data_IF_567372398274
#
_entry.id   IF_567372398274
#
_cell.length_a   1.000
_cell.length_b   1.000
_cell.length_c   1.000
_cell.angle_alpha   90.00
_cell.angle_beta   90.00
_cell.angle_gamma   90.00
#
_symmetry.space_group_name_H-M   'P 1'
#
loop_
_entity.id
_entity.type
_entity.pdbx_description
1 polymer ?
#
# COMPACT_ATOMS: atom_id res chain seq x y z
N UNK A 1 1.29 -25.88 -12.59
CA UNK A 1 0.97 -24.58 -12.71
C UNK A 1 1.34 -23.93 -11.32
N UNK A 2 0.80 -23.98 -10.68
CA UNK A 2 0.69 -23.33 -9.02
C UNK A 2 1.29 -23.71 -8.40
N UNK A 3 2.49 -25.06 -8.10
CA UNK A 3 4.24 -25.36 -7.88
C UNK A 3 4.81 -24.27 -8.32
N UNK A 4 4.84 -24.63 -9.97
CA UNK A 4 5.94 -23.06 -10.21
C UNK A 4 5.90 -21.68 -9.87
N UNK A 5 4.65 -20.95 -9.74
CA UNK A 5 3.81 -19.99 -9.29
C UNK A 5 4.31 -19.83 -7.61
N UNK A 6 4.00 -20.63 -6.92
CA UNK A 6 4.72 -20.97 -5.24
C UNK A 6 6.11 -20.63 -5.25
N UNK A 7 7.16 -21.43 -6.27
CA UNK A 7 8.80 -21.66 -6.51
C UNK A 7 8.97 -20.21 -6.23
N UNK A 8 8.33 -19.72 -7.87
CA UNK A 8 8.56 -18.44 -7.80
C UNK A 8 8.64 -17.07 -6.38
N UNK A 9 7.35 -16.80 -5.62
CA UNK A 9 7.18 -16.41 -4.72
C UNK A 9 7.74 -16.63 -3.89
N UNK A 10 8.52 -17.37 -3.43
CA UNK A 10 9.40 -18.18 -2.45
C UNK A 10 10.96 -17.68 -2.59
N UNK A 11 11.42 -17.52 -3.64
CA UNK A 11 12.46 -17.23 -4.67
C UNK A 11 12.28 -15.60 -4.21
N UNK A 12 11.36 -14.88 -4.60
CA UNK A 12 11.47 -13.82 -4.66
C UNK A 12 11.33 -13.35 -2.95
N UNK A 13 10.86 -13.72 -2.34
CA UNK A 13 10.39 -13.45 -1.11
C UNK A 13 11.79 -13.70 0.35
N UNK A 14 12.80 -14.47 -0.75
CA UNK A 14 14.07 -14.72 0.00
C UNK A 14 14.71 -13.64 -0.83
N UNK A 15 14.69 -13.07 -2.02
CA UNK A 15 15.63 -12.18 -2.51
C UNK A 15 15.34 -10.98 -2.35
N UNK A 16 13.77 -10.54 -1.65
CA UNK A 16 13.66 -8.96 -1.04
C UNK A 16 14.35 -9.07 0.16
N UNK A 17 15.01 -8.10 0.96
CA UNK A 17 15.17 -7.53 1.88
C UNK A 17 13.61 -7.70 3.23
N UNK A 18 13.82 -8.65 3.95
CA UNK A 18 12.93 -8.96 5.12
C UNK A 18 12.41 -7.95 5.41
N UNK A 19 13.11 -6.83 6.62
CA UNK A 19 13.25 -5.37 6.61
C UNK A 19 12.52 -4.75 5.67
N UNK A 20 12.35 -4.54 4.63
CA UNK A 20 11.68 -4.52 2.82
C UNK A 20 9.94 -4.87 3.08
N UNK A 21 10.22 -6.30 3.08
CA UNK A 21 8.66 -6.67 3.06
C UNK A 21 7.51 -6.82 3.97
N UNK A 22 8.24 -6.60 5.24
CA UNK A 22 7.87 -6.37 6.25
C UNK A 22 7.42 -5.12 6.40
N UNK A 23 7.86 -4.13 6.22
CA UNK A 23 7.57 -2.49 6.59
C UNK A 23 6.35 -2.58 5.34
N UNK A 24 6.37 -2.68 3.75
CA UNK A 24 5.81 -2.99 3.17
C UNK A 24 4.16 -3.27 3.49
N UNK A 25 3.89 -4.71 4.17
CA UNK A 25 3.00 -5.11 4.74
C UNK A 25 2.57 -4.20 5.99
N UNK A 26 3.31 -4.32 6.88
CA UNK A 26 2.77 -3.52 7.90
C UNK A 26 2.16 -1.87 7.77
N UNK A 27 2.99 -1.43 6.69
CA UNK A 27 1.95 -0.12 5.86
C UNK A 27 0.36 -0.35 5.07
N UNK A 28 0.40 -1.54 4.64
CA UNK A 28 -0.40 -2.09 4.06
C UNK A 28 -1.49 -2.10 4.93
N UNK A 29 -1.30 -2.80 6.25
CA UNK A 29 -2.31 -3.17 7.30
C UNK A 29 -2.61 -2.13 7.90
N UNK A 30 -2.20 -1.10 8.72
CA UNK A 30 -2.05 0.09 8.79
C UNK A 30 -2.59 1.11 8.47
N UNK A 31 -2.79 0.92 7.32
CA UNK A 31 -3.45 2.40 6.66
C UNK A 31 -4.72 2.04 6.29
N UNK A 32 -4.73 0.90 6.31
CA UNK A 32 -6.30 0.40 5.92
C UNK A 32 -7.08 0.57 7.69
N UNK A 33 -6.50 0.11 8.80
CA UNK A 33 -7.10 0.62 9.97
C UNK A 33 -7.43 1.81 10.38
N UNK A 34 -6.26 2.59 9.71
CA UNK A 34 -6.12 3.93 10.20
C UNK A 34 -7.54 4.63 8.70
N UNK A 35 -7.76 3.70 7.98
CA UNK A 35 -8.57 4.49 6.83
C UNK A 35 -9.92 4.96 7.60
N UNK A 36 -10.17 3.98 8.87
CA UNK A 36 -11.13 4.45 9.65
C UNK A 36 -11.84 5.24 10.33
N UNK A 37 -10.79 6.13 10.64
CA UNK A 37 -10.91 7.19 11.34
C UNK A 37 -10.35 8.68 10.63
N UNK A 38 -11.39 9.65 10.08
CA UNK A 38 -11.10 11.02 9.61
C UNK A 38 -10.42 11.49 10.14
N UNK A 39 -9.54 12.24 9.25
CA UNK A 39 -8.42 13.12 9.68
C UNK A 39 -8.76 14.59 9.87
N UNK A 40 -9.65 14.67 8.63
CA UNK A 40 -10.35 16.10 8.44
C UNK A 40 -11.33 16.07 7.67
N UNK A 41 -12.22 16.31 7.76
CA UNK A 41 -13.81 16.62 7.42
C UNK A 41 -13.63 17.95 6.81
N UNK A 42 -14.20 18.43 5.69
CA UNK A 42 -14.60 20.22 5.52
C UNK A 42 -15.50 19.79 4.24
N UNK A 43 -16.31 20.44 3.96
CA UNK A 43 -17.22 20.30 2.92
C UNK A 43 -16.56 20.46 1.51
N UNK A 44 -15.84 20.80 1.34
CA UNK A 44 -14.72 20.52 -0.46
C UNK A 44 -13.59 19.65 -0.10
N UNK A 45 -13.72 19.40 1.16
CA UNK A 45 -11.74 18.28 1.31
C UNK A 45 -12.55 17.26 2.54
N UNK A 46 -12.25 15.80 2.50
CA UNK A 46 -12.00 14.87 3.54
C UNK A 46 -11.07 14.13 3.40
N UNK A 47 -10.13 14.04 4.51
CA UNK A 47 -8.96 12.97 4.32
C UNK A 47 -9.74 12.03 5.38
N UNK A 48 -8.59 10.83 5.45
CA UNK A 48 -8.47 9.60 6.15
C UNK A 48 -7.48 9.95 6.88
N UNK A 49 -7.27 8.80 8.25
CA UNK A 49 -5.62 8.90 9.23
C UNK A 49 -5.24 7.21 8.24
N UNK A 50 -5.33 7.06 7.42
CA UNK A 50 -4.41 6.05 6.45
C UNK A 50 -3.28 6.63 5.63
N UNK A 51 -3.74 7.69 5.43
CA UNK A 51 -3.15 9.06 4.45
C UNK A 51 -1.65 9.37 5.36
N UNK A 52 -1.67 9.14 6.45
CA UNK A 52 -0.12 9.00 7.38
C UNK A 52 1.01 7.98 7.01
N UNK A 53 0.32 6.97 6.64
CA UNK A 53 1.62 5.93 6.11
C UNK A 53 1.24 5.28 4.97
N UNK A 54 0.19 5.96 4.02
CA UNK A 54 0.13 5.24 2.64
C UNK A 54 1.47 5.46 1.57
N UNK A 55 2.08 6.69 1.75
CA UNK A 55 3.90 6.80 1.21
C UNK A 55 4.60 6.08 1.35
N UNK A 56 4.56 5.47 2.57
CA UNK A 56 5.55 4.02 2.84
C UNK A 56 5.71 2.72 2.22
N UNK A 57 4.47 2.39 1.80
CA UNK A 57 4.21 1.52 0.49
C UNK A 57 4.25 1.92 -0.91
N UNK A 58 4.25 3.04 -1.12
CA UNK A 58 4.67 3.48 -2.71
C UNK A 58 6.34 3.43 -2.69
N UNK A 59 7.01 4.10 -1.66
CA UNK A 59 8.59 4.05 -1.64
C UNK A 59 8.82 2.46 -1.72
N UNK A 60 8.38 1.89 -1.03
CA UNK A 60 8.87 0.46 -0.90
C UNK A 60 8.63 -0.14 -2.26
N UNK A 61 7.59 0.04 -2.82
CA UNK A 61 7.27 -0.08 -4.37
C UNK A 61 7.59 0.31 -5.08
N UNK A 62 8.14 1.29 -5.14
CA UNK A 62 9.25 2.14 -5.76
C UNK A 62 11.13 1.20 -5.84
N UNK A 63 11.14 0.65 -4.76
CA UNK A 63 12.43 0.66 -4.31
C UNK A 63 12.84 -0.87 -5.16
N UNK A 64 11.66 -1.79 -4.81
CA UNK A 64 11.50 -3.41 -5.38
C UNK A 64 11.35 -3.14 -6.73
N UNK A 65 10.27 -2.41 -7.34
CA UNK A 65 10.38 -2.14 -8.70
C UNK A 65 11.65 -1.98 -9.43
N UNK A 66 12.56 -0.78 -8.95
CA UNK A 66 13.51 -0.34 -9.55
C UNK A 66 14.68 -2.05 -9.27
N UNK A 67 14.82 -2.57 -8.21
CA UNK A 67 15.70 -3.33 -7.95
C UNK A 67 15.66 -4.72 -8.78
N UNK A 68 14.03 -5.21 -8.63
CA UNK A 68 13.61 -6.64 -9.30
C UNK A 68 12.65 -6.72 -10.29
N UNK A 69 12.07 -4.97 -10.63
CA UNK A 69 11.20 -4.79 -11.92
C UNK A 69 9.75 -4.68 -11.51
N UNK A 70 8.89 -4.40 -12.38
CA UNK A 70 7.40 -4.24 -11.71
C UNK A 70 6.77 -5.59 -11.81
N UNK A 71 7.07 -6.90 -12.18
CA UNK A 71 6.31 -8.34 -12.11
C UNK A 71 6.40 -8.48 -10.52
N UNK A 72 7.93 -8.23 -10.03
CA UNK A 72 7.73 -8.64 -9.00
C UNK A 72 7.34 -7.58 -7.48
N UNK A 73 7.18 -6.61 -8.07
CA UNK A 73 6.65 -5.78 -7.22
C UNK A 73 5.07 -5.51 -7.29
N UNK A 74 4.66 -6.05 -8.54
CA UNK A 74 3.33 -6.07 -8.61
C UNK A 74 2.54 -7.72 -7.28
N UNK A 75 3.78 -8.60 -7.52
CA UNK A 75 3.48 -10.03 -7.13
C UNK A 75 3.84 -9.79 -5.42
N UNK A 76 4.43 -8.60 -4.79
CA UNK A 76 4.58 -8.48 -3.67
C UNK A 76 3.48 -7.76 -2.90
N UNK A 77 2.66 -6.91 -3.67
CA UNK A 77 1.71 -5.82 -3.70
C UNK A 77 0.71 -6.91 -3.71
N UNK A 78 -0.10 -8.15 -4.55
CA UNK A 78 -0.97 -8.97 -4.23
C UNK A 78 -0.65 -10.13 -3.20
N UNK A 79 0.67 -10.18 -2.62
CA UNK A 79 0.84 -10.77 -1.39
C UNK A 79 0.38 -10.08 0.24
N UNK A 80 1.22 -8.82 -0.15
CA UNK A 80 0.36 -7.59 0.59
C UNK A 80 -1.12 -7.85 0.77
N UNK A 81 -1.84 -7.79 -0.27
CA UNK A 81 -3.36 -7.83 -0.04
C UNK A 81 -3.71 -8.67 0.66
N UNK A 82 -3.33 -10.37 0.34
CA UNK A 82 -3.53 -11.46 0.61
C UNK A 82 -3.58 -11.34 2.23
N UNK A 83 -2.51 -10.95 3.01
CA UNK A 83 -2.08 -10.86 3.93
C UNK A 83 -3.10 -10.22 4.87
N UNK A 84 -3.14 -9.03 3.96
CA UNK A 84 -4.23 -7.80 4.49
C UNK A 84 -5.90 -8.28 4.74
N UNK A 85 -6.16 -9.03 3.95
CA UNK A 85 -7.30 -9.93 3.96
C UNK A 85 -7.55 -10.91 5.03
N UNK A 86 -6.61 -12.19 4.86
CA UNK A 86 -6.47 -12.48 5.91
C UNK A 86 -6.76 -11.82 7.62
N UNK A 87 -5.74 -10.94 7.95
CA UNK A 87 -5.96 -10.12 9.27
C UNK A 87 -7.55 -9.55 9.03
N UNK A 88 -8.29 -9.27 8.29
CA UNK A 88 -9.23 -8.67 8.35
C UNK A 88 -10.29 -9.44 8.99
N UNK A 89 -10.08 -10.67 8.44
CA UNK A 89 -10.90 -12.07 8.48
C UNK A 89 -10.68 -12.29 9.50
N UNK A 90 -9.65 -12.13 10.56
CA UNK A 90 -9.02 -12.05 11.81
C UNK A 90 -10.31 -11.73 12.74
N UNK A 91 -9.70 -10.17 12.66
CA UNK A 91 -10.63 -9.57 13.05
C UNK A 91 -12.31 -9.40 13.15
N UNK A 92 -12.61 -9.54 12.07
CA UNK A 92 -14.38 -10.01 11.77
C UNK A 92 -14.55 -11.49 13.04
N UNK A 93 -13.66 -13.00 12.83
CA UNK A 93 -14.22 -13.80 13.11
C UNK A 93 -13.95 -13.37 15.31
N UNK A 94 -12.83 -12.52 15.24
CA UNK A 94 -12.97 -12.21 16.74
C UNK A 94 -14.04 -11.04 17.04
N UNK A 95 -14.65 -10.42 16.48
CA UNK A 95 -15.86 -8.98 16.34
C UNK A 95 -16.80 -10.29 16.61
N UNK A 96 -17.46 -11.59 16.12
CA UNK A 96 -17.87 -12.32 16.30
C UNK A 96 -18.03 -12.91 17.69
N UNK A 97 -17.10 -12.63 18.50
CA UNK A 97 -16.67 -13.43 20.01
C UNK A 97 -18.00 -12.89 20.66
N UNK A 98 -18.25 -13.20 21.92
CA UNK A 98 -19.40 -12.92 23.01
C UNK A 98 -18.11 -11.95 23.86
N UNK A 99 -17.18 -12.06 23.68
CA UNK A 99 -16.29 -11.40 24.85
C UNK A 99 -16.05 -9.83 24.36
N UNK A 100 -16.08 -8.94 25.70
CA UNK A 100 -16.01 -7.15 25.63
C UNK A 100 -13.89 -7.12 25.57
N UNK A 101 -13.99 -5.84 24.35
CA UNK A 101 -12.79 -5.55 24.47
C UNK A 101 -12.17 -4.42 25.71
N UNK A 102 -11.39 -5.50 26.35
CA UNK A 102 -10.00 -4.67 27.02
C UNK A 102 -10.60 -4.24 28.63
N UNK A 103 -10.24 -2.76 28.38
CA UNK A 103 -10.33 -1.70 29.36
C UNK A 103 -11.99 -1.76 29.70
N UNK A 104 -12.76 -2.59 29.14
CA UNK A 104 -14.42 -2.28 28.66
C UNK A 104 -15.36 -3.20 29.39
N UNK A 105 -14.46 -4.12 29.75
CA UNK A 105 -14.64 -5.47 30.34
C UNK A 105 -15.58 -4.99 31.41
N UNK A 106 -14.93 -4.12 32.58
CA UNK A 106 -14.75 -3.93 34.29
C UNK A 106 -16.00 -3.07 34.13
N UNK A 107 -15.91 -1.94 32.91
CA UNK A 107 -17.44 -0.93 32.88
C UNK A 107 -18.34 -1.18 32.10
N UNK A 108 -18.70 -2.25 31.53
CA UNK A 108 -20.09 -2.91 31.18
C UNK A 108 -20.45 -2.30 29.95
N UNK A 109 -19.55 -1.33 29.54
CA UNK A 109 -19.88 -0.29 28.40
C UNK A 109 -20.00 -1.13 26.97
N UNK A 110 -21.67 -1.69 27.11
CA UNK A 110 -21.67 -2.39 26.05
C UNK A 110 -21.76 -1.62 24.40
N UNK A 111 -21.74 -0.35 24.25
CA UNK A 111 -22.35 0.58 23.01
C UNK A 111 -20.71 0.81 22.98
N UNK A 112 -19.80 0.90 23.52
CA UNK A 112 -18.28 1.05 23.07
C UNK A 112 -17.56 0.03 22.65
N UNK A 113 -18.20 -1.32 23.08
CA UNK A 113 -17.97 -2.51 22.59
C UNK A 113 -18.25 -2.84 21.04
N UNK A 114 -19.94 -2.43 21.24
CA UNK A 114 -20.49 -2.62 19.72
C UNK A 114 -20.03 -1.68 18.27
N UNK A 115 -19.34 -0.54 19.54
CA UNK A 115 -18.92 0.81 18.46
C UNK A 115 -17.09 0.38 17.86
N UNK A 116 -16.36 -0.36 18.72
CA UNK A 116 -15.22 -1.14 18.26
C UNK A 116 -15.25 -2.52 17.45
N UNK A 117 -16.33 -3.61 17.82
CA UNK A 117 -16.66 -4.60 16.86
C UNK A 117 -17.11 -4.38 15.43
N UNK A 118 -18.08 -3.19 15.22
CA UNK A 118 -18.45 -2.22 13.73
C UNK A 118 -17.30 -1.87 13.84
N UNK A 119 -15.67 -1.13 14.16
CA UNK A 119 -14.84 -0.51 13.55
C UNK A 119 -13.74 -1.24 12.98
N UNK A 120 -13.58 -2.45 13.56
CA UNK A 120 -12.23 -3.62 13.91
C UNK A 120 -13.02 -4.68 12.81
N UNK A 121 -14.24 -5.39 12.99
CA UNK A 121 -14.72 -6.06 12.68
C UNK A 121 -15.65 -6.20 11.50
N UNK A 122 -15.92 -4.99 11.59
CA UNK A 122 -16.95 -4.31 10.11
C UNK A 122 -16.28 -3.76 8.94
N UNK A 123 -15.34 -4.00 9.14
CA UNK A 123 -14.37 -2.70 8.02
C UNK A 123 -14.13 -3.65 6.71
N UNK A 124 -15.25 -4.93 6.41
CA UNK A 124 -14.70 -5.67 5.05
C UNK A 124 -14.92 -4.56 4.01
N UNK A 125 -15.79 -3.75 3.99
CA UNK A 125 -15.80 -2.85 2.79
C UNK A 125 -14.85 -1.98 2.58
N UNK A 126 -14.42 -1.85 3.54
CA UNK A 126 -12.90 -0.41 3.48
C UNK A 126 -11.77 -1.57 2.99
N UNK A 127 -11.28 -2.63 3.54
CA UNK A 127 -10.32 -3.74 3.23
C UNK A 127 -10.62 -3.83 1.60
N UNK A 128 -11.92 -4.37 1.43
CA UNK A 128 -12.17 -4.71 -0.03
C UNK A 128 -11.80 -3.92 -1.16
N UNK A 129 -12.29 -2.12 -0.67
CA UNK A 129 -12.47 -1.30 -1.78
C UNK A 129 -10.65 -0.53 -1.41
N UNK A 130 -10.02 -0.79 -0.39
CA UNK A 130 -8.83 -0.47 -1.04
C UNK A 130 -7.78 -1.44 -0.75
N UNK A 131 -7.88 -2.39 -0.95
CA UNK A 131 -7.53 -3.74 -1.29
C UNK A 131 -7.56 -3.81 -3.72
N UNK A 132 -8.76 -3.56 -3.85
CA UNK A 132 -9.10 -3.40 -5.10
C UNK A 132 -8.06 -1.22 -5.82
N UNK A 133 -8.31 -0.78 -4.56
CA UNK A 133 -7.39 0.77 -4.91
C UNK A 133 -6.38 0.50 -5.01
N UNK A 134 -5.51 -0.65 -4.51
CA UNK A 134 -4.11 -0.83 -3.70
C UNK A 134 -3.40 -1.70 -5.44
N UNK A 135 -4.28 -2.67 -5.50
CA UNK A 135 -4.08 -3.42 -6.74
C UNK A 135 -4.22 -2.54 -8.32
N UNK A 136 -5.54 -1.39 -8.30
CA UNK A 136 -5.06 -0.75 -9.47
C UNK A 136 -3.76 0.10 -9.48
N UNK A 137 -3.58 0.65 -8.35
CA UNK A 137 -2.74 1.93 -8.32
C UNK A 137 -0.90 0.90 -8.51
N UNK A 138 -1.11 0.30 -7.77
CA UNK A 138 0.06 -1.04 -7.74
C UNK A 138 0.63 -1.25 -9.60
N UNK A 139 -0.43 -1.65 -10.28
CA UNK A 139 -0.07 -1.82 -11.34
C UNK A 139 0.20 -0.72 -12.26
N UNK A 140 -0.84 0.63 -12.10
CA UNK A 140 -0.14 1.41 -12.52
C UNK A 140 1.29 2.06 -12.59
N UNK A 141 1.39 2.13 -11.01
CA UNK A 141 2.61 2.15 -10.83
C UNK A 141 3.94 2.16 -10.92
N UNK A 142 3.58 0.45 -10.91
CA UNK A 142 5.06 -0.65 -11.43
C UNK A 142 4.63 -0.06 -13.11
N UNK A 143 4.33 -0.49 -13.27
CA UNK A 143 4.52 -0.42 -14.78
C UNK A 143 4.73 0.92 -15.35
N UNK A 144 4.25 2.47 -14.56
CA UNK A 144 4.90 3.43 -15.42
C UNK A 144 6.61 3.58 -15.00
N UNK A 145 6.69 2.98 -13.45
CA UNK A 145 8.14 3.33 -12.90
C UNK A 145 9.11 2.68 -14.02
N UNK A 146 8.27 1.50 -14.33
CA UNK A 146 9.59 0.22 -15.08
C UNK A 146 9.62 0.96 -16.77
N UNK A 147 8.29 1.60 -17.68
CA UNK A 147 8.71 2.34 -18.95
C UNK A 147 8.92 3.26 -18.75
N UNK A 148 9.00 4.40 -17.84
CA UNK A 148 10.01 5.42 -17.63
C UNK A 148 11.46 4.94 -17.41
N UNK A 149 11.72 3.82 -16.19
CA UNK A 149 12.97 3.66 -16.48
C UNK A 149 13.27 2.75 -17.52
N UNK A 150 13.24 2.21 -18.80
CA UNK A 150 13.66 2.10 -19.71
C UNK A 150 13.76 2.97 -20.56
N UNK A 151 13.12 3.95 -20.62
CA UNK A 151 13.22 5.17 -21.46
C UNK A 151 14.71 6.10 -21.21
N UNK A 152 14.36 6.23 -19.73
CA UNK A 152 15.59 7.10 -19.21
C UNK A 152 17.26 5.93 -18.69
N UNK A 153 17.73 6.32 -19.89
CA UNK A 153 18.74 5.18 -19.54
C UNK A 153 20.23 5.88 -18.72
N UNK A 154 20.10 6.37 -18.11
CA UNK A 154 20.97 7.19 -16.59
C UNK A 154 20.76 5.93 -15.59
N UNK A 155 21.25 5.80 -15.02
CA UNK A 155 21.35 5.41 -13.86
C UNK A 155 21.61 6.42 -13.05
N UNK A 156 21.60 7.18 -12.31
CA UNK A 156 21.88 8.27 -11.69
C UNK A 156 20.23 8.80 -10.68
N UNK A 157 20.55 8.93 -9.51
CA UNK A 157 19.39 9.72 -8.82
C UNK A 157 18.94 10.78 -9.42
N UNK A 158 18.73 11.47 -10.27
CA UNK A 158 17.49 12.23 -10.94
C UNK A 158 16.85 11.40 -11.92
N UNK A 159 17.31 10.15 -12.27
CA UNK A 159 16.09 9.27 -13.35
C UNK A 159 15.84 8.40 -11.96
N UNK A 160 16.16 8.21 -11.62
CA UNK A 160 15.55 7.49 -10.29
C UNK A 160 13.96 8.48 -9.63
N UNK A 161 14.42 9.28 -8.78
CA UNK A 161 13.72 10.50 -8.48
C UNK A 161 12.72 10.65 -9.33
N UNK A 162 12.70 11.34 -10.32
CA UNK A 162 12.02 11.58 -11.84
C UNK A 162 10.89 10.55 -11.69
N UNK A 163 10.95 9.07 -12.23
CA UNK A 163 10.18 7.93 -12.33
C UNK A 163 9.72 7.19 -11.44
N UNK A 164 10.18 7.64 -9.69
CA UNK A 164 9.76 7.66 -8.85
C UNK A 164 8.10 8.52 -8.58
N UNK A 165 8.68 9.57 -8.55
CA UNK A 165 7.94 11.08 -8.45
C UNK A 165 6.73 10.54 -9.49
N UNK A 166 7.09 10.89 -10.39
CA UNK A 166 5.58 10.53 -11.76
C UNK A 166 4.88 9.13 -11.56
N UNK A 167 5.93 8.19 -11.46
CA UNK A 167 5.30 6.69 -10.96
C UNK A 167 3.79 6.93 -9.89
N UNK A 168 4.74 7.23 -8.46
CA UNK A 168 4.00 7.31 -7.42
C UNK A 168 2.60 8.55 -7.25
N UNK A 169 3.21 9.45 -8.35
CA UNK A 169 1.99 10.62 -7.74
C UNK A 169 0.45 10.57 -8.82
N UNK A 170 0.83 9.17 -10.15
CA UNK A 170 -0.62 8.92 -10.56
C UNK A 170 -0.37 7.37 -10.01
N UNK A 171 -0.09 6.72 -9.25
CA UNK A 171 -0.12 5.32 -8.48
C UNK A 171 -0.85 5.90 -7.42
N UNK A 172 -0.39 6.88 -6.87
CA UNK A 172 -1.11 7.59 -5.70
C UNK A 172 -2.82 8.62 -5.67
N UNK A 173 -2.62 9.22 -6.85
CA UNK A 173 -4.02 9.68 -7.32
C UNK A 173 -4.79 8.77 -7.75
N UNK A 174 -4.83 7.10 -8.32
CA UNK A 174 -5.36 6.81 -8.94
C UNK A 174 -6.09 5.73 -7.45
N UNK A 175 -5.20 5.32 -7.01
CA UNK A 175 -5.14 4.95 -5.26
C UNK A 175 -6.60 5.45 -4.25
N UNK A 176 -5.76 6.71 -4.56
CA UNK A 176 -7.38 7.12 -3.91
C UNK A 176 -8.10 7.69 -4.00
N UNK A 177 -8.51 7.84 -5.98
CA UNK A 177 -9.79 8.32 -6.63
C UNK A 177 -10.61 6.67 -6.19
N UNK A 178 -9.45 5.46 -6.85
CA UNK A 178 -10.25 4.23 -6.83
C UNK A 178 -11.33 4.46 -4.93
N UNK A 179 -10.33 4.00 -3.98
CA UNK A 179 -10.44 3.94 -2.72
C UNK A 179 -11.75 5.11 -2.61
N UNK A 180 -11.64 6.38 -2.47
CA UNK A 180 -12.91 7.70 -2.79
C UNK A 180 -14.17 6.92 -3.33
N UNK A 181 -13.96 6.49 -4.60
CA UNK A 181 -15.27 6.06 -4.93
C UNK A 181 -15.71 5.19 -4.99
N UNK A 182 -15.34 4.01 -4.27
CA UNK A 182 -15.44 2.81 -4.07
C UNK A 182 -16.18 2.25 -2.37
N UNK A 183 -15.03 3.34 -1.67
CA UNK A 183 -15.42 3.66 -0.22
C UNK A 183 -16.46 4.95 0.11
N UNK A 184 -15.51 5.79 0.23
CA UNK A 184 -15.95 7.10 0.68
C UNK A 184 -16.97 7.65 0.44
N UNK A 185 -16.90 7.28 -1.02
CA UNK A 185 -18.60 7.92 -1.33
C UNK A 185 -19.59 7.15 -1.38
N UNK A 186 -19.45 5.61 -1.77
CA UNK A 186 -20.70 4.59 -1.41
C UNK A 186 -21.01 4.51 0.16
N UNK A 187 -20.16 4.45 0.96
CA UNK A 187 -20.33 3.99 2.42
C UNK A 187 -20.42 5.35 3.15
N UNK A 188 -19.51 5.94 3.29
CA UNK A 188 -19.17 7.66 3.99
C UNK A 188 -20.30 8.59 3.24
N UNK A 189 -20.71 8.60 2.15
CA UNK A 189 -21.65 9.58 2.06
C UNK A 189 -20.64 10.85 0.98
N UNK A 190 -19.79 10.63 0.62
CA UNK A 190 -19.00 11.99 0.21
C UNK A 190 -19.17 12.18 -1.06
N UNK A 191 -19.31 13.74 -1.00
CA UNK A 191 -19.75 14.40 -2.15
C UNK A 191 -18.65 14.02 -3.26
N UNK A 192 -18.85 14.20 -4.88
CA UNK A 192 -17.96 13.69 -5.85
C UNK A 192 -16.66 15.34 -5.76
N UNK A 193 -17.09 16.33 -5.13
CA UNK A 193 -15.83 17.15 -4.69
C UNK A 193 -15.33 16.67 -3.90
N UNK A 194 -15.50 16.30 -2.92
CA UNK A 194 -14.47 15.93 -1.77
C UNK A 194 -13.64 14.54 -2.25
N UNK A 195 -14.27 13.41 -3.22
CA UNK A 195 -13.92 12.58 -3.45
C UNK A 195 -12.23 13.05 -4.30
N UNK A 196 -12.89 13.93 -5.39
CA UNK A 196 -12.07 14.46 -6.46
C UNK A 196 -10.58 15.16 -5.73
N UNK A 197 -11.16 16.40 -4.83
CA UNK A 197 -10.24 16.47 -4.01
C UNK A 197 -9.34 15.84 -2.74
N UNK A 198 -10.08 15.17 -2.16
CA UNK A 198 -9.24 14.15 -0.87
C UNK A 198 -8.32 13.51 -2.27
N UNK A 199 -8.64 12.69 -3.35
CA UNK A 199 -7.48 12.23 -4.32
C UNK A 199 -6.42 12.83 -4.45
N UNK A 200 -6.79 14.32 -4.84
CA UNK A 200 -5.77 15.29 -5.41
C UNK A 200 -4.73 15.77 -4.18
N UNK A 201 -5.51 16.42 -3.17
CA UNK A 201 -4.51 16.34 -1.77
C UNK A 201 -3.60 15.36 -1.64
N UNK A 202 -4.86 14.01 -1.55
CA UNK A 202 -4.09 12.82 -0.63
C UNK A 202 -2.61 12.33 -1.71
N UNK A 203 -2.49 12.42 -3.01
CA UNK A 203 -1.54 12.24 -4.09
C UNK A 203 -0.51 13.09 -3.72
N UNK A 204 -0.81 14.83 -3.76
CA UNK A 204 0.13 15.54 -3.76
C UNK A 204 0.99 15.63 -2.18
N UNK A 205 0.24 15.10 -1.32
CA UNK A 205 1.53 15.25 -0.09
C UNK A 205 1.75 13.94 0.48
N UNK A 206 1.45 12.72 0.18
CA UNK A 206 2.04 12.01 -0.35
C UNK A 206 3.11 11.90 -1.27
N UNK A 207 3.08 12.39 -1.84
CA UNK A 207 4.41 12.81 -3.04
C UNK A 207 5.44 13.39 -2.46
N UNK A 208 4.90 14.92 -1.76
CA UNK A 208 5.93 15.31 -1.02
C UNK A 208 6.26 14.89 -0.06
N UNK A 209 5.87 13.76 0.71
CA UNK A 209 6.31 12.80 1.85
C UNK A 209 7.82 11.67 0.87
N UNK A 210 7.43 11.43 -0.32
CA UNK A 210 8.09 10.74 -0.83
C UNK A 210 9.94 11.44 -1.45
N UNK A 211 8.98 12.60 -1.60
CA UNK A 211 10.65 13.54 -2.10
C UNK A 211 11.53 13.76 -1.34
N UNK A 212 11.29 13.48 0.50
CA UNK A 212 11.96 14.29 0.99
C UNK A 212 12.18 12.55 1.58
N UNK A 213 12.02 11.69 1.03
CA UNK A 213 12.71 10.36 1.34
C UNK A 213 13.24 9.40 0.37
N UNK A 214 13.15 10.00 -0.71
CA UNK A 214 13.23 9.37 -2.18
C UNK A 214 15.13 9.36 -2.03
N UNK A 215 15.91 10.24 -1.38
CA UNK A 215 17.41 10.00 -0.93
C UNK A 215 17.46 9.04 -0.25
N UNK A 216 16.79 8.29 0.49
CA UNK A 216 17.15 7.07 1.92
C UNK A 216 16.76 5.84 0.73
N UNK A 217 15.48 6.21 -0.05
CA UNK A 217 15.29 5.12 -0.87
C UNK A 217 16.48 4.83 -2.00
N UNK A 218 16.60 5.32 -2.51
CA UNK A 218 18.23 5.67 -3.69
C UNK A 218 18.90 4.80 -3.09
N UNK A 219 19.82 5.32 -2.07
CA UNK A 219 20.60 4.61 -0.86
C UNK A 219 20.55 3.10 -1.06
N UNK A 220 19.25 2.45 -0.51
CA UNK A 220 19.05 1.67 -0.22
C UNK A 220 19.22 0.95 -1.41
N UNK A 221 18.57 0.86 -2.49
CA UNK A 221 18.85 0.49 -3.58
C UNK A 221 19.95 0.21 -4.17
N UNK A 222 21.02 1.07 -4.17
CA UNK A 222 22.17 1.15 -4.70
C UNK A 222 22.86 -0.05 -3.80
N UNK A 223 22.60 0.02 -2.61
CA UNK A 223 23.13 -0.92 -1.59
C UNK A 223 23.34 -2.01 -1.73
N UNK A 224 22.03 -2.32 -2.01
CA UNK A 224 21.42 -3.85 -2.66
C UNK A 224 22.07 -4.14 -4.38
N UNK A 225 22.64 -3.09 -5.09
CA UNK A 225 23.18 -3.23 -6.03
C UNK A 225 24.42 -3.66 -6.25
N UNK A 226 25.35 -3.13 -5.38
CA UNK A 226 26.18 -3.39 -4.98
C UNK A 226 26.87 -4.82 -4.13
N UNK A 227 25.90 -4.97 -3.30
CA UNK A 227 25.78 -6.33 -2.72
C UNK A 227 24.98 -7.49 -3.51
N UNK A 228 24.71 -7.23 -4.67
CA UNK A 228 24.14 -8.52 -5.28
C UNK A 228 22.75 -8.87 -4.86
N UNK A 229 22.29 -7.81 -4.09
CA UNK A 229 21.08 -8.33 -3.19
C UNK A 229 19.74 -9.34 -4.57
N UNK A 230 19.67 -10.41 -4.34
CA UNK A 230 18.49 -10.94 -4.79
C UNK A 230 19.00 -11.66 -6.55
N UNK A 231 19.85 -11.88 -6.25
CA UNK A 231 20.88 -12.09 -7.84
C UNK A 231 19.87 -13.52 -8.31
N UNK A 232 19.58 -14.52 -7.22
CA UNK A 232 18.61 -15.57 -7.88
C UNK A 232 17.60 -15.16 -8.47
N UNK A 233 16.62 -14.44 -8.25
CA UNK A 233 15.48 -13.93 -8.68
C UNK A 233 15.97 -13.14 -10.05
N UNK A 234 16.57 -12.73 -9.75
CA UNK A 234 17.45 -11.73 -11.06
C UNK A 234 17.79 -12.78 -12.19
N UNK A 235 18.34 -13.79 -11.86
CA UNK A 235 19.02 -14.36 -12.93
C UNK A 235 18.22 -15.48 -13.29
N UNK A 236 16.93 -15.93 -12.87
CA UNK A 236 16.09 -16.86 -13.38
C UNK A 236 15.04 -15.92 -14.09
N UNK A 237 15.01 -14.36 -14.13
CA UNK A 237 14.23 -13.56 -14.58
C UNK A 237 14.73 -13.09 -16.29
N UNK A 238 16.50 -13.29 -15.80
CA UNK A 238 16.91 -12.82 -17.00
C UNK A 238 17.04 -13.51 -18.31
N UNK A 239 16.49 -15.16 -18.16
CA UNK A 239 16.81 -16.07 -19.18
C UNK A 239 15.08 -16.01 -19.81
N UNK A 240 14.11 -15.63 -18.95
CA UNK A 240 12.63 -15.62 -19.54
C UNK A 240 12.36 -14.76 -20.35
#
# INVERSE_FOLDING_TARGET
>A
MIKKVMEDYKVLLRSIPAATVSLFFVSVIMMNLLANKELLSLPYLALDCGFVVSWVSFLCQDMICKRFGAKASIKISILALLVNLAVSLCFWACSLTPGMWGAYYDTGMIEVNTALNATIGGTWYVVLGSSLAMLVSAVVNSTLNQSLGRMLKKNNFASFAFRSYVSTGVGQFIDNLVFAIVVSHTFFGWTWVQVLMCSLTGAVAELLCEVFLSPVGYKVVRGWERENVGSEYLERHAAA
#
